data_IF_424875498240
#
_entry.id   IF_424875498240
#
_cell.length_a   1.000
_cell.length_b   1.000
_cell.length_c   1.000
_cell.angle_alpha   90.00
_cell.angle_beta   90.00
_cell.angle_gamma   90.00
#
_symmetry.space_group_name_H-M   'P 1'
#
loop_
_entity.id
_entity.type
_entity.pdbx_description
1 polymer ?
#
# COMPACT_ATOMS: atom_id res chain seq x y z
N UNK A 1 13.23 -46.62 39.05
CA UNK A 1 14.09 -47.01 37.75
C UNK A 1 13.44 -46.65 36.48
N UNK A 2 13.41 -45.40 35.51
CA UNK A 2 12.67 -45.79 34.28
C UNK A 2 13.38 -46.19 33.37
N UNK A 3 12.63 -47.32 32.74
CA UNK A 3 13.49 -47.80 31.46
C UNK A 3 13.91 -46.82 30.23
N UNK A 4 14.32 -46.91 29.69
CA UNK A 4 14.66 -46.10 28.33
C UNK A 4 14.17 -46.61 27.24
N UNK A 5 13.35 -46.14 26.79
CA UNK A 5 12.59 -46.44 25.57
C UNK A 5 13.16 -47.06 24.44
N UNK A 6 12.62 -48.15 24.05
CA UNK A 6 13.02 -48.89 22.64
C UNK A 6 13.70 -47.83 21.40
N UNK A 7 14.05 -48.65 20.66
CA UNK A 7 14.41 -47.54 19.57
C UNK A 7 13.79 -47.58 18.81
N UNK A 8 13.14 -48.26 18.10
CA UNK A 8 11.80 -48.23 17.42
C UNK A 8 11.35 -46.93 17.66
N UNK A 9 10.65 -46.82 18.45
CA UNK A 9 9.77 -45.72 19.69
C UNK A 9 10.40 -44.49 19.06
N UNK A 10 11.25 -43.97 19.37
CA UNK A 10 12.39 -42.87 19.05
C UNK A 10 12.43 -42.56 17.47
N UNK A 11 12.47 -43.52 16.75
CA UNK A 11 12.26 -43.54 14.97
C UNK A 11 10.94 -43.34 14.27
N UNK A 12 9.95 -43.82 14.97
CA UNK A 12 8.58 -43.58 14.51
C UNK A 12 7.92 -42.60 14.99
N UNK A 13 8.49 -42.15 16.03
CA UNK A 13 8.08 -40.32 16.67
C UNK A 13 9.09 -39.33 16.07
N UNK A 14 10.17 -39.69 15.51
CA UNK A 14 10.95 -39.20 14.78
C UNK A 14 10.34 -39.21 13.11
N UNK A 15 9.89 -39.79 12.63
CA UNK A 15 9.20 -39.87 11.42
C UNK A 15 8.02 -39.19 11.30
N UNK A 16 6.95 -39.46 12.03
CA UNK A 16 5.68 -39.11 12.53
C UNK A 16 5.94 -37.24 12.36
N UNK A 17 7.24 -36.89 13.29
CA UNK A 17 7.57 -35.05 13.76
C UNK A 17 7.67 -34.34 12.83
N UNK A 18 8.73 -35.43 11.49
CA UNK A 18 9.06 -34.74 10.04
C UNK A 18 7.74 -34.47 9.43
N UNK A 19 7.08 -35.18 9.29
CA UNK A 19 6.12 -35.41 8.09
C UNK A 19 4.89 -34.34 8.59
N UNK A 20 4.88 -33.80 9.97
CA UNK A 20 3.92 -33.09 10.29
C UNK A 20 4.26 -31.55 10.33
N UNK A 21 6.12 -31.42 9.85
CA UNK A 21 6.51 -30.44 9.99
C UNK A 21 6.86 -29.90 8.85
N UNK A 22 6.53 -31.05 7.76
CA UNK A 22 6.31 -30.69 6.47
C UNK A 22 5.06 -30.09 6.06
N UNK A 23 4.43 -30.77 6.52
CA UNK A 23 2.88 -30.46 6.33
C UNK A 23 2.32 -29.55 6.61
N UNK A 24 2.75 -28.84 7.99
CA UNK A 24 2.58 -27.53 8.24
C UNK A 24 3.63 -26.38 7.46
N UNK A 25 5.09 -26.39 7.11
CA UNK A 25 5.85 -25.41 6.48
C UNK A 25 4.68 -25.42 4.83
N UNK A 26 4.21 -26.38 4.20
CA UNK A 26 3.99 -26.09 3.06
C UNK A 26 2.28 -25.77 2.80
N UNK A 27 1.33 -25.97 4.19
CA UNK A 27 0.13 -25.28 4.30
C UNK A 27 0.48 -23.76 4.81
N UNK A 28 1.94 -23.38 5.22
CA UNK A 28 1.89 -21.94 5.70
C UNK A 28 2.34 -21.15 4.16
N UNK A 29 2.88 -21.49 3.72
CA UNK A 29 3.50 -21.00 2.14
C UNK A 29 2.23 -20.97 1.18
N UNK A 30 1.52 -22.12 1.32
CA UNK A 30 0.37 -21.71 0.98
C UNK A 30 -0.46 -20.89 0.66
N UNK A 31 -0.49 -21.00 2.54
CA UNK A 31 -1.97 -19.24 2.51
C UNK A 31 -1.48 -18.37 2.43
N UNK A 32 0.06 -18.10 3.09
CA UNK A 32 0.47 -16.90 2.60
C UNK A 32 0.79 -16.66 1.29
N UNK A 33 0.91 -17.44 0.25
CA UNK A 33 1.12 -17.18 -1.21
C UNK A 33 -0.31 -16.55 -1.81
N UNK A 34 -1.75 -17.22 -1.14
CA UNK A 34 -2.99 -17.15 -1.69
C UNK A 34 -3.17 -15.65 -0.79
N UNK A 35 -2.95 -15.44 0.46
CA UNK A 35 -2.68 -14.07 1.27
C UNK A 35 -2.10 -12.93 0.81
N UNK A 36 -0.88 -12.86 -0.01
CA UNK A 36 -0.53 -11.73 -1.33
C UNK A 36 -1.23 -11.95 -2.26
N UNK A 37 -1.71 -12.74 -2.52
CA UNK A 37 -2.95 -12.71 -4.29
C UNK A 37 -3.80 -11.91 -3.71
N UNK A 38 -4.47 -12.77 -2.35
CA UNK A 38 -5.36 -11.25 -2.46
C UNK A 38 -5.54 -10.04 -1.65
N UNK A 39 -4.52 -9.86 -1.32
CA UNK A 39 -3.50 -8.37 -0.64
C UNK A 39 -3.58 -7.59 -1.84
N UNK A 40 -2.96 -7.71 -2.57
CA UNK A 40 -2.57 -7.23 -4.36
C UNK A 40 -3.79 -7.43 -4.75
N UNK A 41 -4.71 -7.90 -5.29
CA UNK A 41 -6.05 -7.92 -6.16
C UNK A 41 -6.82 -6.60 -4.96
N UNK A 42 -7.21 -7.04 -4.21
CA UNK A 42 -7.67 -6.06 -3.34
C UNK A 42 -7.52 -3.96 -3.10
N UNK A 43 -5.55 -4.52 -3.19
CA UNK A 43 -4.92 -3.31 -3.20
C UNK A 43 -5.19 -2.67 -4.72
N UNK A 44 -5.08 -3.48 -5.63
CA UNK A 44 -5.33 -3.03 -7.12
C UNK A 44 -6.32 -2.34 -7.59
N UNK A 45 -7.61 -3.50 -7.11
CA UNK A 45 -9.03 -2.94 -6.98
C UNK A 45 -9.33 -1.78 -6.51
N UNK A 46 -9.22 -1.25 -5.24
CA UNK A 46 -9.38 -0.03 -4.69
C UNK A 46 -8.13 1.25 -5.02
N UNK A 47 -7.21 0.95 -5.72
CA UNK A 47 -6.58 1.83 -6.80
C UNK A 47 -7.68 2.52 -7.96
N UNK A 48 -8.24 1.33 -8.26
CA UNK A 48 -9.03 1.29 -9.75
C UNK A 48 -10.20 2.13 -9.68
N UNK A 49 -10.36 1.75 -8.89
CA UNK A 49 -12.02 2.16 -8.44
C UNK A 49 -11.90 3.88 -7.47
N UNK A 50 -10.97 3.75 -7.14
CA UNK A 50 -11.09 5.38 -6.20
C UNK A 50 -10.07 6.65 -7.11
N UNK A 51 -9.74 5.84 -8.15
CA UNK A 51 -8.94 6.70 -9.54
C UNK A 51 -10.13 6.86 -10.82
N UNK A 52 -10.79 5.58 -10.87
CA UNK A 52 -12.68 5.94 -11.88
C UNK A 52 -12.71 7.24 -10.96
N UNK A 53 -13.41 7.13 -9.73
CA UNK A 53 -14.48 7.75 -9.20
C UNK A 53 -13.48 9.52 -8.96
N UNK A 54 -12.43 9.55 -9.10
CA UNK A 54 -11.43 10.51 -9.09
C UNK A 54 -11.36 11.74 -10.14
N UNK A 55 -11.50 10.25 -11.28
CA UNK A 55 -11.70 11.31 -12.67
C UNK A 55 -12.71 11.78 -13.41
N UNK A 56 -13.86 10.98 -12.15
CA UNK A 56 -15.33 11.68 -12.17
C UNK A 56 -15.87 12.56 -11.67
N UNK A 57 -15.47 12.58 -9.97
CA UNK A 57 -15.50 13.87 -9.47
C UNK A 57 -15.19 15.15 -10.00
N UNK A 58 -13.69 15.15 -10.41
CA UNK A 58 -12.93 15.90 -11.11
C UNK A 58 -13.36 16.68 -12.16
N UNK A 59 -14.26 16.05 -13.21
CA UNK A 59 -14.40 16.40 -14.05
C UNK A 59 -16.00 17.06 -13.84
N UNK A 60 -16.72 17.07 -12.56
CA UNK A 60 -18.08 17.31 -11.61
C UNK A 60 -17.29 18.82 -11.32
N UNK A 61 -15.96 18.96 -10.96
CA UNK A 61 -15.30 20.58 -10.15
C UNK A 61 -16.04 20.05 -8.68
N UNK A 62 -16.19 18.63 -7.89
CA UNK A 62 -15.90 18.41 -6.58
C UNK A 62 -14.96 18.93 -5.71
N UNK A 63 -15.22 19.48 -5.14
CA UNK A 63 -14.02 19.90 -4.43
C UNK A 63 -13.13 19.09 -2.93
N UNK A 64 -14.35 18.18 -2.74
CA UNK A 64 -13.06 16.87 -2.16
C UNK A 64 -12.56 16.39 -2.98
N UNK A 65 -12.58 16.13 -4.43
CA UNK A 65 -12.40 14.72 -5.32
C UNK A 65 -10.81 14.52 -4.60
N UNK A 66 -10.13 15.97 -4.41
CA UNK A 66 -8.91 15.20 -4.05
C UNK A 66 -8.41 14.21 -2.73
N UNK A 67 -9.61 14.61 -1.50
CA UNK A 67 -9.36 13.82 -0.06
C UNK A 67 -9.73 12.22 -0.54
N UNK A 68 -11.24 12.33 -1.27
CA UNK A 68 -11.26 11.06 -1.80
C UNK A 68 -10.10 10.20 -2.76
N UNK A 69 -9.72 11.10 -3.87
CA UNK A 69 -8.40 10.22 -4.36
C UNK A 69 -7.29 9.76 -3.47
N UNK A 70 -6.79 10.65 -2.22
CA UNK A 70 -6.03 10.72 -1.54
C UNK A 70 -5.96 9.46 -0.46
N UNK A 71 -7.01 9.53 -0.12
CA UNK A 71 -7.81 8.46 0.57
C UNK A 71 -7.65 6.74 0.13
N UNK A 72 -8.13 7.20 -1.51
CA UNK A 72 -7.98 5.61 -2.03
C UNK A 72 -7.05 5.34 -2.35
N UNK A 73 -5.84 6.13 -2.72
CA UNK A 73 -4.54 5.85 -2.74
C UNK A 73 -3.69 5.16 -1.90
N UNK A 74 -3.99 5.90 -0.41
CA UNK A 74 -3.71 5.81 0.99
C UNK A 74 -3.61 3.83 1.01
N UNK A 75 -5.17 3.69 1.04
CA UNK A 75 -5.86 2.44 1.14
C UNK A 75 -5.25 1.57 0.64
N UNK A 76 -5.20 1.60 -0.80
CA UNK A 76 -4.10 0.82 -1.32
C UNK A 76 -2.85 0.58 -1.47
N UNK A 77 -2.24 1.34 -0.59
CA UNK A 77 -0.98 0.96 -0.65
C UNK A 77 -0.87 0.54 1.20
N UNK A 78 -1.59 0.31 1.53
CA UNK A 78 -1.86 0.01 2.98
C UNK A 78 -2.13 -1.52 2.46
N UNK A 79 -3.08 -2.35 1.41
CA UNK A 79 -2.96 -3.29 1.25
C UNK A 79 -2.06 -3.78 0.42
N UNK A 80 -1.03 -3.60 -0.23
CA UNK A 80 -0.10 -3.55 -0.76
C UNK A 80 1.15 -3.75 0.14
N UNK A 81 1.44 -3.26 1.21
CA UNK A 81 1.97 -3.24 2.56
C UNK A 81 1.36 -4.52 3.47
N UNK A 82 0.44 -4.66 3.41
CA UNK A 82 -0.10 -5.95 3.50
C UNK A 82 0.09 -7.45 3.04
N UNK A 83 0.31 -7.48 2.11
CA UNK A 83 1.00 -8.42 0.79
C UNK A 83 2.31 -8.51 1.47
N UNK A 84 3.25 -7.19 1.42
CA UNK A 84 4.34 -7.55 1.65
C UNK A 84 5.00 -8.11 2.95
N UNK A 85 4.32 -7.84 3.89
CA UNK A 85 4.54 -8.41 5.36
C UNK A 85 4.19 -9.53 5.65
N UNK A 86 3.18 -10.11 4.72
CA UNK A 86 2.83 -11.60 4.62
C UNK A 86 3.67 -12.25 4.21
N UNK A 87 4.42 -11.71 2.69
CA UNK A 87 6.10 -11.92 2.20
C UNK A 87 6.97 -12.45 3.05
N UNK A 88 7.47 -11.33 4.24
CA UNK A 88 8.03 -11.36 5.33
C UNK A 88 8.04 -12.51 6.18
N UNK A 89 6.82 -12.99 6.45
CA UNK A 89 6.61 -13.46 7.02
C UNK A 89 7.41 -14.98 7.17
N UNK A 90 7.45 -15.69 5.99
CA UNK A 90 7.43 -16.79 5.06
C UNK A 90 8.97 -16.47 4.89
N UNK A 91 9.17 -15.64 3.80
CA UNK A 91 10.63 -15.41 3.12
C UNK A 91 11.33 -14.58 3.96
N UNK A 92 12.30 -14.75 4.65
CA UNK A 92 13.37 -13.27 4.73
C UNK A 92 14.29 -12.55 3.51
N UNK A 93 13.81 -12.66 2.64
CA UNK A 93 14.66 -12.37 1.46
C UNK A 93 14.53 -11.27 0.99
N UNK A 94 15.19 -10.00 1.71
CA UNK A 94 15.11 -8.70 1.97
C UNK A 94 14.78 -7.62 0.58
N UNK A 95 15.83 -8.45 -0.74
CA UNK A 95 16.51 -7.52 -1.54
C UNK A 95 15.35 -7.74 -2.90
N UNK A 96 14.15 -8.70 -2.99
CA UNK A 96 13.41 -8.39 -3.98
C UNK A 96 12.11 -7.58 -3.32
N UNK A 97 11.71 -7.72 -2.22
CA UNK A 97 11.25 -6.70 -1.30
C UNK A 97 11.49 -5.48 -1.07
N UNK A 98 12.46 -5.38 -1.21
CA UNK A 98 13.06 -3.50 -1.19
C UNK A 98 13.05 -3.14 -2.37
N UNK A 99 13.30 -3.90 -3.52
CA UNK A 99 13.11 -3.10 -5.17
C UNK A 99 11.75 -3.07 -5.41
N UNK A 100 10.76 -3.85 -5.42
CA UNK A 100 9.38 -3.46 -5.22
C UNK A 100 9.02 -2.31 -4.08
N UNK A 101 8.85 -2.34 -3.27
CA UNK A 101 9.15 -1.25 -1.98
C UNK A 101 9.75 -0.11 -2.56
N UNK A 102 11.06 -0.22 -2.89
CA UNK A 102 11.48 0.98 -3.82
C UNK A 102 10.60 1.87 -4.75
N UNK A 103 10.23 1.00 -5.77
CA UNK A 103 9.49 1.37 -7.11
C UNK A 103 8.15 2.00 -6.32
N UNK A 104 7.49 1.73 -5.89
CA UNK A 104 6.10 1.64 -5.20
C UNK A 104 6.64 3.26 -4.42
N UNK A 105 7.47 3.16 -3.46
CA UNK A 105 7.50 4.45 -2.79
C UNK A 105 8.23 5.97 -3.59
N UNK A 106 8.79 5.51 -4.84
CA UNK A 106 9.13 6.41 -5.80
C UNK A 106 7.41 6.70 -6.31
N UNK A 107 7.15 5.99 -6.83
CA UNK A 107 6.16 6.46 -7.77
C UNK A 107 5.23 7.46 -6.82
N UNK A 108 4.76 7.07 -5.14
CA UNK A 108 4.06 7.47 -4.52
C UNK A 108 4.93 9.16 -4.50
N UNK A 109 5.83 9.00 -4.05
CA UNK A 109 6.68 10.76 -3.77
C UNK A 109 6.68 11.28 -5.00
N UNK A 110 6.54 10.74 -6.61
CA UNK A 110 6.72 11.35 -7.69
C UNK A 110 5.47 12.35 -7.94
N UNK A 111 4.18 11.34 -7.60
CA UNK A 111 2.89 11.58 -8.01
C UNK A 111 2.59 12.95 -6.97
N UNK A 112 3.04 12.93 -5.67
CA UNK A 112 2.96 13.53 -4.60
C UNK A 112 3.76 14.83 -4.78
N UNK A 113 4.62 14.97 -4.92
CA UNK A 113 5.60 15.61 -5.60
C UNK A 113 4.51 16.75 -6.12
N UNK A 114 4.38 16.60 -7.70
CA UNK A 114 3.55 16.91 -8.72
C UNK A 114 2.07 17.64 -8.66
N UNK A 115 1.37 16.80 -7.72
CA UNK A 115 0.22 17.44 -6.85
C UNK A 115 0.11 18.53 -5.53
N UNK A 116 1.44 18.23 -4.81
CA UNK A 116 1.82 19.31 -4.23
C UNK A 116 2.71 20.67 -4.96
N UNK A 117 3.10 20.70 -6.01
CA UNK A 117 3.41 22.09 -6.66
C UNK A 117 1.94 22.75 -7.21
N UNK A 118 1.25 21.92 -8.02
CA UNK A 118 0.01 22.19 -8.60
C UNK A 118 -0.80 23.27 -7.49
N UNK A 119 -0.45 22.66 -6.32
CA UNK A 119 -1.61 22.98 -4.83
C UNK A 119 -0.77 24.70 -4.80
N UNK A 120 0.50 24.75 -4.86
CA UNK A 120 1.41 25.69 -4.95
C UNK A 120 1.03 26.92 -5.84
N UNK A 121 0.73 26.47 -7.05
CA UNK A 121 0.31 26.97 -7.56
C UNK A 121 -0.98 28.16 -7.78
N UNK A 122 -1.82 27.66 -7.89
CA UNK A 122 -3.43 28.20 -7.28
C UNK A 122 -3.17 29.21 -5.73
N UNK A 123 -2.24 28.90 -5.29
CA UNK A 123 -2.09 30.11 -3.92
C UNK A 123 -1.60 31.09 -3.89
N UNK A 124 -0.53 31.37 -5.49
CA UNK A 124 0.24 32.74 -5.42
C UNK A 124 -0.87 33.26 -7.26
N UNK A 125 -1.67 33.25 -7.71
CA UNK A 125 -2.38 34.16 -8.28
C UNK A 125 -2.33 35.77 -7.69
N UNK A 126 -1.85 36.63 -7.56
CA UNK A 126 -1.62 37.92 -7.03
C UNK A 126 -3.18 38.16 -7.20
N UNK A 127 -4.06 38.67 -6.85
CA UNK A 127 -5.18 39.85 -7.02
C UNK A 127 -4.56 40.87 -7.90
N UNK A 128 -4.97 40.91 -8.84
CA UNK A 128 -4.34 41.49 -9.73
C UNK A 128 -5.39 42.80 -9.98
N UNK A 129 -5.62 43.62 -9.31
CA UNK A 129 -5.92 45.00 -9.32
C UNK A 129 -7.19 45.70 -8.46
N UNK A 130 -7.02 45.98 -7.68
CA UNK A 130 -6.94 47.12 -6.70
C UNK A 130 -6.38 48.09 -7.11
N UNK A 131 -6.16 49.08 -8.20
CA UNK A 131 -4.93 49.86 -8.37
C UNK A 131 -5.71 51.12 -7.76
N UNK A 132 -4.78 52.17 -7.30
CA UNK A 132 -4.85 53.27 -6.33
C UNK A 132 -5.74 54.19 -7.20
N UNK A 133 -7.08 54.49 -7.08
CA UNK A 133 -7.83 55.81 -7.61
C UNK A 133 -7.55 56.95 -6.55
N UNK A 134 -6.35 57.48 -6.07
CA UNK A 134 -7.03 58.63 -5.42
C UNK A 134 -6.89 59.67 -6.79
N UNK A 135 -7.95 60.59 -6.55
CA UNK A 135 -8.08 61.57 -7.66
C UNK A 135 -9.64 61.87 -7.26
N UNK A 136 -8.82 63.08 -6.12
CA UNK A 136 -9.34 64.22 -6.08
C UNK A 136 -10.86 65.15 -6.81
N UNK A 137 -11.56 66.04 -6.34
CA UNK A 137 -12.41 66.91 -6.97
C UNK A 137 -13.30 66.40 -7.63
N UNK A 138 -15.03 66.61 -7.33
CA UNK A 138 -15.60 67.73 -7.62
C UNK A 138 -16.94 68.17 -6.32
N UNK A 139 -17.20 69.42 -5.40
CA UNK A 139 -17.82 70.32 -5.99
C UNK A 139 -18.55 70.30 -3.88
#
# INVERSE_FOLDING_TARGET
>A
MAEKPPPWAIREKRGNKMEWMEYLHTALEVAVDLGIMLFEWVGVAVLVVSGVLGVVHYIRRDPETRLKLAQGLAMALEFKLGGEILRTVVVRDLKEIALVGAIILLRAALTFLIHWEIKNEEASLPEAGHGPYSHRERK
#
